data_IF_399805563824
#
_entry.id   IF_399805563824
#
_cell.length_a   1.000
_cell.length_b   1.000
_cell.length_c   1.000
_cell.angle_alpha   90.00
_cell.angle_beta   90.00
_cell.angle_gamma   90.00
#
_symmetry.space_group_name_H-M   'P 1'
#
loop_
_entity.id
_entity.type
_entity.pdbx_description
1 polymer ?
#
# COMPACT_ATOMS: atom_id res chain seq x y z
N UNK A 1 -18.09 -8.87 21.07
CA UNK A 1 -17.24 -8.14 19.85
C UNK A 1 -17.06 -8.78 18.97
N UNK A 2 -17.07 -8.71 17.62
CA UNK A 2 -16.93 -8.91 16.47
C UNK A 2 -15.23 -9.13 16.44
N UNK A 3 -14.60 -10.04 16.48
CA UNK A 3 -13.15 -10.20 16.41
C UNK A 3 -12.51 -9.44 15.23
N UNK A 4 -12.26 -8.82 14.30
CA UNK A 4 -11.89 -7.87 13.08
C UNK A 4 -10.61 -9.40 12.78
N UNK A 5 -10.67 -10.21 11.54
CA UNK A 5 -9.91 -11.12 11.10
C UNK A 5 -8.00 -9.78 10.85
N UNK A 6 -7.16 -10.41 11.51
CA UNK A 6 -6.02 -9.47 11.60
C UNK A 6 -5.20 -9.11 10.50
N UNK A 7 -5.65 -9.64 9.39
CA UNK A 7 -5.67 -8.69 8.23
C UNK A 7 -6.46 -7.85 7.49
N UNK A 8 -7.59 -7.30 7.88
CA UNK A 8 -8.33 -6.42 7.87
C UNK A 8 -7.78 -5.25 7.99
N UNK A 9 -7.10 -4.80 9.48
CA UNK A 9 -6.47 -3.74 10.19
C UNK A 9 -5.17 -3.47 9.25
N UNK A 10 -4.32 -4.17 8.82
CA UNK A 10 -3.18 -3.95 7.87
C UNK A 10 -3.63 -3.48 6.53
N UNK A 11 -4.46 -4.17 5.65
CA UNK A 11 -4.93 -3.17 4.88
C UNK A 11 -5.57 -1.99 4.61
N UNK A 12 -6.10 -1.82 6.03
CA UNK A 12 -6.93 -0.33 6.12
C UNK A 12 -5.87 0.39 6.18
N UNK A 13 -4.73 0.04 7.55
CA UNK A 13 -3.74 0.80 7.74
C UNK A 13 -2.85 1.23 6.33
N UNK A 14 -2.69 0.20 5.72
CA UNK A 14 -1.72 0.24 4.45
C UNK A 14 -2.62 1.76 3.47
N UNK A 15 -3.70 1.60 3.07
CA UNK A 15 -4.66 2.52 2.45
C UNK A 15 -4.65 3.63 3.00
N UNK A 16 -4.60 3.50 4.59
CA UNK A 16 -4.09 5.26 4.97
C UNK A 16 -3.11 5.83 4.65
N UNK A 17 -1.82 5.11 4.58
CA UNK A 17 -0.89 5.41 4.50
C UNK A 17 -1.00 6.11 2.95
N UNK A 18 -1.40 5.51 2.26
CA UNK A 18 -1.45 5.48 0.53
C UNK A 18 -2.12 7.15 0.10
N UNK A 19 -3.41 7.12 1.56
CA UNK A 19 -3.88 8.48 0.86
C UNK A 19 -3.25 9.71 1.67
N UNK A 20 -2.29 9.58 3.06
CA UNK A 20 -1.74 10.24 3.65
C UNK A 20 0.11 11.09 2.00
N UNK A 21 0.17 9.67 1.54
CA UNK A 21 1.77 10.34 0.72
C UNK A 21 0.77 10.63 -0.59
N UNK A 22 -0.42 10.34 -1.10
CA UNK A 22 -1.10 11.47 -2.26
C UNK A 22 -0.93 12.83 -1.70
N UNK A 23 -1.79 13.09 -0.65
CA UNK A 23 -1.25 14.41 -0.36
C UNK A 23 -0.33 15.04 0.14
N UNK A 24 0.79 14.46 0.52
CA UNK A 24 1.88 15.24 0.53
C UNK A 24 2.95 15.52 -0.73
N UNK A 25 2.33 14.33 -1.49
CA UNK A 25 3.49 14.35 -2.66
C UNK A 25 2.64 15.30 -3.87
N UNK A 26 4.14 16.60 -4.67
CA UNK A 26 3.41 17.30 -5.54
C UNK A 26 3.49 16.65 -7.00
N UNK A 27 4.04 15.99 -7.35
CA UNK A 27 4.02 15.28 -8.84
C UNK A 27 2.87 14.38 -9.48
N UNK A 28 2.34 15.26 -9.75
CA UNK A 28 0.69 14.59 -10.48
C UNK A 28 1.10 13.37 -11.01
N UNK A 29 1.81 12.67 -11.86
CA UNK A 29 1.79 11.64 -12.06
C UNK A 29 1.93 10.58 -11.03
N UNK A 30 2.97 11.01 -10.25
CA UNK A 30 2.74 9.91 -8.81
C UNK A 30 1.70 10.40 -7.97
N UNK A 31 0.94 11.02 -8.24
CA UNK A 31 -0.37 10.93 -7.42
C UNK A 31 -1.46 9.97 -8.18
N UNK A 32 -1.41 10.39 -9.25
CA UNK A 32 -2.09 9.04 -10.38
C UNK A 32 -2.23 8.02 -9.72
N UNK A 33 -1.04 7.70 -10.53
CA UNK A 33 -0.42 6.48 -10.01
C UNK A 33 -0.71 5.62 -8.43
N UNK A 34 -0.37 6.69 -7.15
CA UNK A 34 -0.82 6.07 -5.58
C UNK A 34 -2.37 5.88 -5.96
N UNK A 35 -3.43 6.69 -6.33
CA UNK A 35 -4.64 6.59 -6.42
C UNK A 35 -4.67 5.06 -7.45
N UNK A 36 -4.83 4.97 -8.09
CA UNK A 36 -4.33 3.97 -9.36
C UNK A 36 -4.33 2.52 -8.42
N UNK A 37 -3.49 2.76 -7.44
CA UNK A 37 -2.90 1.59 -6.55
C UNK A 37 -3.63 1.29 -5.48
N UNK A 38 -4.31 2.69 -4.87
CA UNK A 38 -5.29 2.57 -3.52
C UNK A 38 -6.63 2.16 -4.02
N UNK A 39 -7.27 2.11 -5.12
CA UNK A 39 -8.13 1.80 -6.06
C UNK A 39 -8.83 0.60 -6.25
N UNK A 40 -7.12 0.00 -6.80
CA UNK A 40 -7.18 -1.13 -7.12
C UNK A 40 -7.06 -2.39 -6.24
N UNK A 41 -6.68 -1.58 -4.70
CA UNK A 41 -6.58 -2.46 -2.99
C UNK A 41 -7.94 -2.26 -2.83
N UNK A 42 -8.58 -1.34 -2.87
CA UNK A 42 -10.08 -0.94 -1.98
C UNK A 42 -11.03 -2.19 -3.11
N UNK A 43 -10.82 -2.19 -3.90
CA UNK A 43 -11.43 -3.01 -5.25
C UNK A 43 -11.61 -4.62 -4.94
N UNK A 44 -10.38 -4.81 -4.55
CA UNK A 44 -9.88 -6.35 -4.50
C UNK A 44 -9.33 -6.52 -5.35
N UNK A 45 -9.34 -6.00 -6.68
CA UNK A 45 -8.68 -6.50 -8.30
C UNK A 45 -7.49 -6.69 -8.00
N UNK A 46 -6.44 -5.94 -7.10
CA UNK A 46 -5.14 -6.69 -6.79
C UNK A 46 -5.04 -6.86 -5.05
N UNK A 47 -4.04 -7.54 -4.61
CA UNK A 47 -3.63 -7.72 -3.04
C UNK A 47 -2.46 -6.85 -2.89
N UNK A 48 -1.65 -6.92 -1.40
CA UNK A 48 -1.03 -6.05 -1.02
C UNK A 48 0.58 -6.66 -1.68
N UNK A 49 0.56 -7.75 -2.10
CA UNK A 49 1.70 -8.62 -2.31
C UNK A 49 1.90 -7.98 -3.81
N UNK A 50 0.62 -8.18 -4.76
CA UNK A 50 0.83 -7.56 -6.12
C UNK A 50 1.57 -6.58 -6.24
N UNK A 51 0.51 -5.47 -5.64
CA UNK A 51 1.03 -3.83 -5.49
C UNK A 51 2.58 -3.55 -5.01
N UNK A 52 3.11 -4.35 -4.19
CA UNK A 52 4.91 -4.36 -4.17
C UNK A 52 5.33 -5.04 -5.81
N UNK A 53 4.98 -4.92 -6.70
CA UNK A 53 5.50 -5.74 -7.94
C UNK A 53 5.11 -4.58 -8.78
N UNK A 54 4.16 -3.19 -8.69
CA UNK A 54 3.41 -2.18 -9.46
C UNK A 54 4.27 -1.70 -10.36
N UNK A 55 4.02 -1.83 -11.62
CA UNK A 55 5.11 -1.52 -12.91
C UNK A 55 5.88 -0.17 -12.99
N UNK A 56 4.79 1.02 -12.27
CA UNK A 56 5.58 1.95 -12.23
C UNK A 56 6.52 2.07 -10.82
N UNK A 57 8.32 2.67 -11.65
CA UNK A 57 9.00 2.28 -10.54
C UNK A 57 9.14 3.65 -9.36
N UNK A 58 8.96 4.54 -9.67
CA UNK A 58 8.88 5.65 -8.38
C UNK A 58 7.84 4.87 -7.63
N UNK A 59 6.53 5.52 -7.85
CA UNK A 59 5.65 4.91 -7.26
C UNK A 59 5.78 3.50 -6.20
N UNK A 60 6.48 2.67 -6.58
CA UNK A 60 6.92 1.39 -6.44
C UNK A 60 7.79 1.35 -5.55
N UNK A 61 8.88 2.02 -5.15
CA UNK A 61 9.67 2.79 -3.90
C UNK A 61 8.80 3.33 -3.23
N UNK A 62 8.00 4.35 -3.75
CA UNK A 62 7.37 4.90 -2.50
C UNK A 62 6.56 4.12 -1.74
N UNK A 63 5.25 3.06 -2.35
CA UNK A 63 4.94 2.18 -1.76
C UNK A 63 5.63 1.36 -0.90
N UNK A 64 7.07 0.83 -1.40
CA UNK A 64 7.76 0.18 -0.68
C UNK A 64 8.21 0.92 0.65
N UNK A 65 8.35 1.94 0.54
CA UNK A 65 8.57 3.17 1.89
C UNK A 65 7.55 3.17 2.40
N UNK A 66 6.09 3.28 1.95
CA UNK A 66 4.80 3.07 3.31
C UNK A 66 5.09 1.63 3.54
N UNK A 67 5.13 0.84 3.34
CA UNK A 67 5.32 -0.55 3.76
C UNK A 67 6.21 -0.74 4.90
N UNK A 68 7.55 -0.29 4.44
CA UNK A 68 8.24 -0.34 5.42
C UNK A 68 8.15 0.52 6.59
N UNK A 69 7.86 1.88 6.53
CA UNK A 69 7.59 2.83 7.77
C UNK A 69 6.31 2.19 8.56
N UNK A 70 5.30 1.34 7.89
CA UNK A 70 4.51 0.77 8.53
C UNK A 70 4.26 -0.37 9.29
N UNK A 71 6.00 -1.05 9.14
CA UNK A 71 6.15 -2.11 9.49
C UNK A 71 6.00 -3.26 8.99
N UNK A 72 5.43 -3.40 8.12
CA UNK A 72 4.47 -4.26 7.40
C UNK A 72 6.02 -5.24 6.60
N UNK A 73 6.92 -5.06 6.18
CA UNK A 73 8.27 -5.41 6.16
C UNK A 73 8.77 -6.42 7.02
N UNK A 74 8.50 -6.70 7.77
CA UNK A 74 8.60 -7.92 8.80
C UNK A 74 8.03 -9.32 7.79
N UNK A 75 8.98 -9.12 6.56
CA UNK A 75 8.58 -10.41 5.88
C UNK A 75 9.57 -11.68 6.81
N UNK A 76 8.70 -12.49 7.30
CA UNK A 76 9.24 -13.65 8.42
C UNK A 76 9.25 -14.59 7.14
N UNK A 77 10.51 -14.58 6.54
CA UNK A 77 11.17 -15.86 5.82
C UNK A 77 11.59 -16.79 6.82
N UNK A 78 9.95 -17.48 7.26
CA UNK A 78 10.11 -18.56 7.77
C UNK A 78 10.53 -19.60 6.73
N UNK A 79 11.96 -20.51 7.25
CA UNK A 79 12.60 -21.09 6.95
C UNK A 79 12.52 -22.65 6.63
#
# INVERSE_FOLDING_TARGET
>A
MMMQPPGSDLLEQYLDSIQRLILTVDDPELKQELSDVSDALESGSITLGTALFWEHNEARKILRKAFSDADFLIIRLEK
#
